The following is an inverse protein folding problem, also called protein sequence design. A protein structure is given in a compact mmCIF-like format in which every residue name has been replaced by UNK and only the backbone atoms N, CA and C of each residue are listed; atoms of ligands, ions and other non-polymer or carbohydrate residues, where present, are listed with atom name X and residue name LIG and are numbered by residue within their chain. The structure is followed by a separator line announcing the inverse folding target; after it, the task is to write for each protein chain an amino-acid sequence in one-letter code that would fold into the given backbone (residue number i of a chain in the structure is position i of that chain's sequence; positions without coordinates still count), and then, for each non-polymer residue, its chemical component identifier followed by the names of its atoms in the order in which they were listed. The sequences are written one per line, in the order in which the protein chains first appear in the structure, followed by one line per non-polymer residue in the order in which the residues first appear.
data_IF_171970238015
#
_entry.id   IF_171970238015
#
_cell.length_a   1.000
_cell.length_b   1.000
_cell.length_c   1.000
_cell.angle_alpha   90.00
_cell.angle_beta   90.00
_cell.angle_gamma   90.00
#
_symmetry.space_group_name_H-M   'P 1'
#
loop_
_entity.id
_entity.type
_entity.pdbx_description
1 polymer ?
#
# COMPACT_ATOMS: atom_id res chain seq x y z
N UNK A 1 -29.76 1.86 6.20
CA UNK A 1 -31.10 2.37 5.75
C UNK A 1 -31.93 1.03 6.20
N UNK A 2 -32.88 1.93 7.37
CA UNK A 2 -34.05 1.08 7.76
C UNK A 2 -34.92 1.44 7.20
N UNK A 3 -35.86 0.37 6.43
CA UNK A 3 -37.28 0.22 6.22
C UNK A 3 -38.14 -0.22 6.73
N UNK A 4 -38.81 0.76 7.67
CA UNK A 4 -39.82 0.54 8.91
C UNK A 4 -41.51 0.68 7.63
N UNK A 5 -41.82 -0.98 7.87
CA UNK A 5 -43.03 -1.42 7.37
C UNK A 5 -43.61 -1.08 8.43
N UNK A 6 -44.59 0.04 8.19
CA UNK A 6 -45.59 0.30 8.62
C UNK A 6 -46.99 -0.81 7.99
N UNK A 7 -47.47 -1.93 8.77
CA UNK A 7 -48.61 -2.82 9.12
C UNK A 7 -49.74 -1.89 9.98
N UNK A 8 -50.77 -1.20 8.96
CA UNK A 8 -51.88 -0.67 9.50
C UNK A 8 -52.91 -1.67 9.32
N UNK A 9 -53.49 -2.35 11.07
CA UNK A 9 -53.59 -3.56 11.45
C UNK A 9 -55.11 -3.01 11.41
N UNK A 10 -56.54 -3.08 10.42
CA UNK A 10 -57.84 -2.93 10.61
C UNK A 10 -58.64 -3.34 9.60
N UNK A 11 -58.96 -4.73 9.22
CA UNK A 11 -60.61 -4.76 9.28
C UNK A 11 -60.67 -6.38 8.52
N UNK A 12 -62.44 -6.76 9.24
CA UNK A 12 -62.42 -8.07 9.13
C UNK A 12 -63.53 -8.14 8.08
N UNK A 13 -63.46 -9.10 7.11
CA UNK A 13 -64.26 -9.91 6.69
C UNK A 13 -63.60 -10.63 5.01
N UNK A 14 -64.76 -11.67 4.90
CA UNK A 14 -64.06 -12.93 4.52
C UNK A 14 -64.54 -13.32 2.82
N UNK A 15 -63.79 -14.03 2.06
CA UNK A 15 -64.23 -15.02 0.89
C UNK A 15 -64.46 -14.03 -0.36
N UNK A 16 -63.23 -14.43 -1.15
CA UNK A 16 -62.44 -14.34 -2.38
C UNK A 16 -61.43 -15.40 -2.78
N UNK A 17 -61.77 -16.24 -3.32
CA UNK A 17 -60.24 -16.53 -4.10
C UNK A 17 -59.47 -16.43 -5.28
N UNK A 18 -59.00 -15.89 -5.33
CA UNK A 18 -58.36 -15.73 -6.91
C UNK A 18 -56.91 -15.01 -6.41
N UNK A 19 -56.91 -16.47 -7.54
CA UNK A 19 -54.71 -16.79 -7.53
C UNK A 19 -53.88 -15.99 -8.39
N UNK A 20 -53.90 -14.43 -7.99
CA UNK A 20 -53.17 -13.61 -9.00
C UNK A 20 -51.44 -14.41 -9.02
N UNK A 21 -51.22 -15.46 -10.02
CA UNK A 21 -49.89 -15.22 -9.71
C UNK A 21 -49.22 -14.28 -10.45
N UNK A 22 -48.51 -13.37 -9.90
CA UNK A 22 -47.70 -12.50 -10.67
C UNK A 22 -46.13 -12.97 -10.51
N UNK A 23 -45.81 -13.34 -11.99
CA UNK A 23 -44.20 -14.06 -11.69
C UNK A 23 -43.17 -12.36 -12.20
N UNK A 24 -43.23 -11.71 -11.81
CA UNK A 24 -42.25 -10.79 -11.54
C UNK A 24 -40.82 -11.49 -11.61
N UNK A 25 -40.82 -12.09 -12.47
CA UNK A 25 -39.01 -12.45 -13.28
C UNK A 25 -38.17 -10.80 -12.65
N UNK A 26 -37.39 -10.84 -11.60
CA UNK A 26 -36.61 -10.13 -11.81
C UNK A 26 -35.80 -10.67 -12.25
N UNK A 27 -35.07 -9.73 -13.49
CA UNK A 27 -33.36 -9.77 -13.74
C UNK A 27 -32.46 -9.52 -12.88
N UNK A 28 -31.91 -10.58 -12.31
CA UNK A 28 -30.71 -10.22 -11.93
C UNK A 28 -29.75 -9.83 -12.95
N UNK A 29 -29.67 -8.03 -12.58
CA UNK A 29 -28.46 -7.80 -13.64
C UNK A 29 -27.26 -8.12 -12.87
N UNK A 30 -26.32 -9.18 -13.35
CA UNK A 30 -25.28 -9.53 -12.32
C UNK A 30 -24.54 -8.29 -12.54
N UNK A 31 -24.66 -7.53 -11.58
CA UNK A 31 -23.24 -6.05 -11.28
C UNK A 31 -22.23 -6.90 -11.41
N UNK A 32 -21.16 -7.27 -12.58
CA UNK A 32 -19.96 -7.74 -12.06
C UNK A 32 -19.50 -6.55 -11.04
N UNK A 33 -19.89 -6.50 -9.57
CA UNK A 33 -19.06 -5.86 -8.78
C UNK A 33 -17.77 -6.35 -8.30
N UNK A 34 -16.61 -6.21 -9.55
CA UNK A 34 -15.24 -6.54 -8.91
C UNK A 34 -15.06 -5.54 -7.56
N UNK A 35 -14.80 -6.56 -6.65
CA UNK A 35 -14.71 -6.09 -5.56
C UNK A 35 -13.33 -6.04 -5.38
N UNK A 36 -13.01 -4.64 -5.88
CA UNK A 36 -11.46 -4.03 -5.71
C UNK A 36 -11.01 -4.31 -4.05
N UNK A 37 -11.00 -5.60 -3.99
CA UNK A 37 -10.16 -6.01 -2.71
C UNK A 37 -8.82 -5.18 -2.52
N UNK A 38 -8.68 -4.26 -1.00
CA UNK A 38 -7.71 -3.21 -0.82
C UNK A 38 -6.73 -4.13 -0.82
N UNK A 39 -5.29 -3.20 -1.73
CA UNK A 39 -4.76 -3.90 -2.31
C UNK A 39 -3.70 -4.07 -0.64
N UNK A 40 -3.05 -5.24 -0.30
CA UNK A 40 -2.42 -5.18 0.81
C UNK A 40 -1.45 -4.05 0.82
N UNK A 41 -1.51 -3.15 1.80
CA UNK A 41 -0.21 -2.10 1.93
C UNK A 41 1.53 -2.82 2.42
N UNK A 42 2.46 -2.31 1.68
CA UNK A 42 3.76 -2.71 1.52
C UNK A 42 4.15 -2.10 2.24
N UNK A 43 5.13 -2.68 3.06
CA UNK A 43 5.55 -1.80 3.82
C UNK A 43 7.55 -1.27 3.88
N UNK A 44 7.89 -2.83 2.94
CA UNK A 44 9.17 -2.70 2.67
C UNK A 44 9.55 -1.32 2.44
N UNK A 45 11.23 -1.39 1.65
CA UNK A 45 11.63 -0.02 1.71
C UNK A 45 11.68 1.01 2.75
N UNK A 46 12.76 2.08 2.14
CA UNK A 46 12.68 3.26 2.77
C UNK A 46 11.67 4.67 2.71
N UNK A 47 11.71 4.72 4.46
CA UNK A 47 10.59 5.82 4.88
C UNK A 47 11.81 6.64 5.96
N UNK A 48 11.06 7.91 5.65
CA UNK A 48 12.09 9.25 6.16
C UNK A 48 11.07 9.70 7.40
N UNK A 49 11.70 10.12 8.68
CA UNK A 49 10.49 11.01 9.48
C UNK A 49 10.89 12.45 8.91
N UNK A 50 10.41 13.48 9.84
CA UNK A 50 10.17 14.97 9.78
C UNK A 50 11.41 15.22 10.39
N UNK A 51 12.35 14.46 10.84
CA UNK A 51 13.82 14.95 11.05
C UNK A 51 14.63 14.66 10.26
N UNK A 52 14.61 14.22 9.13
CA UNK A 52 15.40 13.46 8.38
C UNK A 52 15.66 12.21 8.31
N UNK A 53 15.72 11.38 9.39
CA UNK A 53 16.55 10.22 9.68
C UNK A 53 15.29 8.76 8.18
N UNK A 54 16.37 8.48 8.13
CA UNK A 54 15.75 7.20 7.17
C UNK A 54 16.25 5.95 8.26
N UNK A 55 14.55 5.29 7.74
CA UNK A 55 14.34 3.82 8.50
C UNK A 55 13.85 2.88 7.26
N UNK A 56 14.77 1.37 7.41
CA UNK A 56 14.87 0.87 6.38
C UNK A 56 14.19 -0.42 6.37
N UNK A 57 13.11 -0.93 5.92
CA UNK A 57 12.12 -2.54 6.33
C UNK A 57 12.27 -2.61 5.19
N UNK A 58 13.12 -4.43 5.61
CA UNK A 58 13.75 -5.18 4.62
C UNK A 58 12.45 -6.27 4.55
N UNK A 59 12.74 -7.39 3.22
CA UNK A 59 11.39 -7.86 2.78
C UNK A 59 11.75 -9.61 4.11
N UNK A 60 13.06 -9.40 4.37
CA UNK A 60 13.16 -10.44 5.81
C UNK A 60 12.84 -9.97 7.35
N UNK A 61 11.81 -9.23 7.34
CA UNK A 61 11.38 -8.48 8.32
C UNK A 61 12.45 -7.59 9.60
N UNK A 62 13.51 -7.64 8.97
CA UNK A 62 14.78 -6.68 9.10
C UNK A 62 14.34 -5.10 8.70
N UNK A 63 14.96 -3.81 10.19
CA UNK A 63 14.97 -3.02 10.09
C UNK A 63 16.34 -2.19 10.57
N UNK A 64 16.26 -1.30 9.96
CA UNK A 64 17.53 -0.02 9.91
C UNK A 64 16.97 1.13 10.09
N UNK A 65 17.89 1.83 10.88
CA UNK A 65 18.00 3.10 10.58
C UNK A 65 18.98 3.93 10.68
N UNK A 66 19.06 5.02 9.57
CA UNK A 66 20.03 5.48 8.76
C UNK A 66 20.54 6.75 9.00
N UNK A 67 21.72 7.45 9.21
CA UNK A 67 21.47 8.76 9.44
C UNK A 67 21.76 9.45 7.65
N UNK A 68 21.30 10.59 7.47
CA UNK A 68 21.17 11.22 6.53
C UNK A 68 21.98 12.67 6.43
N UNK A 69 23.03 12.41 8.02
CA UNK A 69 23.80 13.45 7.55
C UNK A 69 25.36 13.60 6.31
N UNK A 70 25.05 12.35 5.44
CA UNK A 70 26.10 12.23 4.62
C UNK A 70 27.05 10.90 4.68
N UNK A 71 26.80 10.25 6.21
CA UNK A 71 27.49 9.25 6.89
C UNK A 71 27.20 8.16 6.08
N UNK A 72 25.73 8.28 5.78
CA UNK A 72 25.12 6.41 5.88
C UNK A 72 24.84 5.36 7.40
N UNK A 73 25.35 6.11 8.18
CA UNK A 73 25.81 5.51 9.49
C UNK A 73 24.43 5.18 9.50
N UNK A 74 24.70 3.67 10.06
CA UNK A 74 23.72 3.30 11.32
C UNK A 74 23.29 3.14 12.49
N UNK A 75 22.13 3.78 12.70
CA UNK A 75 22.02 4.34 13.92
C UNK A 75 21.14 3.73 14.93
N UNK A 76 20.66 2.37 14.61
CA UNK A 76 20.19 1.70 15.14
C UNK A 76 19.24 0.57 14.67
N UNK A 77 19.07 -1.13 14.64
CA UNK A 77 19.00 -2.56 14.20
C UNK A 77 17.71 -2.53 14.75
N UNK A 78 17.23 -3.83 13.91
CA UNK A 78 16.11 -4.42 15.15
C UNK A 78 15.19 -5.26 14.38
N UNK A 79 13.89 -5.44 14.07
CA UNK A 79 12.91 -6.18 13.05
C UNK A 79 12.08 -5.59 13.16
N UNK A 80 10.88 -5.74 12.60
CA UNK A 80 9.56 -5.68 12.49
C UNK A 80 8.65 -6.56 11.82
N UNK A 81 7.35 -6.35 12.40
CA UNK A 81 6.04 -7.74 11.78
C UNK A 81 4.93 -6.41 11.71
N UNK A 82 4.07 -6.68 10.24
CA UNK A 82 2.56 -6.66 10.39
C UNK A 82 1.94 -7.11 10.99
N UNK A 83 1.40 -6.64 11.69
CA UNK A 83 -0.48 -7.41 12.03
C UNK A 83 -1.41 -7.51 11.23
N UNK A 84 -2.37 -8.29 12.15
CA UNK A 84 -3.54 -8.61 11.18
C UNK A 84 -4.21 -7.41 10.58
N UNK A 85 -4.72 -5.95 11.24
CA UNK A 85 -5.00 -4.97 11.86
C UNK A 85 -4.01 -3.57 10.65
N UNK A 86 -3.20 -4.03 9.89
CA UNK A 86 -2.10 -3.09 9.32
C UNK A 86 -1.61 -2.59 10.22
N UNK A 87 -0.98 -2.91 11.54
CA UNK A 87 -0.54 -1.88 12.55
C UNK A 87 0.68 -2.77 12.30
N UNK A 88 2.40 -1.77 12.51
CA UNK A 88 3.38 -2.73 12.40
C UNK A 88 3.55 -2.39 13.85
N UNK A 89 4.85 -3.22 14.46
CA UNK A 89 5.48 -3.44 15.67
C UNK A 89 7.10 -3.39 15.13
N UNK A 90 7.49 -2.53 15.24
CA UNK A 90 9.15 -2.49 15.33
C UNK A 90 9.69 -2.34 16.67
N UNK A 91 10.68 -3.64 17.13
CA UNK A 91 11.55 -3.87 17.85
C UNK A 91 13.29 -3.20 17.27
N UNK A 92 13.45 -2.81 17.78
CA UNK A 92 15.05 -2.14 17.91
C UNK A 92 16.21 -1.97 18.96
N UNK A 93 17.42 -1.77 18.77
CA UNK A 93 17.79 -1.46 19.86
C UNK A 93 19.05 -0.22 18.96
N UNK A 94 19.20 0.93 19.46
CA UNK A 94 20.05 1.88 19.11
C UNK A 94 21.24 1.47 19.40
N UNK A 95 22.18 1.64 18.84
CA UNK A 95 23.45 1.41 18.72
C UNK A 95 24.24 2.66 19.05
N UNK A 96 23.79 3.82 19.24
CA UNK A 96 24.15 4.88 19.47
C UNK A 96 24.48 5.08 20.81
N UNK A 97 23.02 4.78 21.50
CA UNK A 97 22.86 4.94 22.75
C UNK A 97 22.84 3.63 23.33
N UNK A 98 22.88 2.35 22.66
CA UNK A 98 22.90 1.21 23.74
C UNK A 98 21.54 0.58 24.35
N UNK A 99 20.58 1.07 23.74
CA UNK A 99 19.27 0.87 24.42
C UNK A 99 18.22 0.65 23.48
N UNK A 100 17.14 -0.58 24.27
CA UNK A 100 16.39 -1.13 23.16
C UNK A 100 14.66 -0.51 23.13
N UNK A 101 13.95 -0.59 22.45
CA UNK A 101 12.77 0.17 22.23
C UNK A 101 11.79 -0.49 20.87
N UNK A 102 10.57 -0.24 21.52
CA UNK A 102 9.40 -0.57 20.92
C UNK A 102 8.88 0.40 20.34
N UNK A 103 8.34 0.48 18.59
CA UNK A 103 7.69 1.57 18.31
C UNK A 103 6.32 0.70 16.97
N UNK A 104 5.29 1.69 17.34
CA UNK A 104 3.93 0.39 17.11
C UNK A 104 3.74 1.95 15.82
N UNK A 105 4.32 1.30 14.27
CA UNK A 105 3.08 2.32 13.35
C UNK A 105 1.99 2.10 12.95
N UNK A 106 1.20 2.64 12.18
CA UNK A 106 -0.54 2.40 11.46
C UNK A 106 -0.12 2.65 10.48
N UNK A 107 -0.73 2.23 9.19
CA UNK A 107 -0.90 3.07 7.82
C UNK A 107 -2.00 4.04 8.21
N UNK A 108 -2.00 5.25 7.96
CA UNK A 108 -2.54 6.55 7.55
C UNK A 108 -3.10 6.35 6.10
N UNK A 109 -1.99 6.00 5.14
CA UNK A 109 -2.46 5.89 3.78
C UNK A 109 -0.83 4.94 3.11
N UNK A 110 -0.85 4.88 1.85
CA UNK A 110 0.21 4.23 1.08
C UNK A 110 1.28 4.55 1.32
N UNK A 111 1.62 5.61 1.64
CA UNK A 111 2.77 6.46 1.67
C UNK A 111 3.34 6.97 3.13
N UNK A 112 2.21 6.87 4.02
CA UNK A 112 2.55 7.70 5.54
C UNK A 112 1.84 6.71 6.72
N UNK A 113 3.04 6.84 7.32
CA UNK A 113 2.92 5.83 8.87
C UNK A 113 2.40 6.79 9.87
N UNK A 114 1.81 6.27 11.00
CA UNK A 114 1.40 7.35 11.74
C UNK A 114 2.30 6.64 12.84
N UNK A 115 3.51 7.05 14.02
CA UNK A 115 4.13 5.89 14.62
C UNK A 115 4.22 6.78 16.47
N UNK A 116 4.33 5.49 17.29
CA UNK A 116 3.99 5.91 18.54
C UNK A 116 5.25 5.06 19.12
N UNK A 117 6.02 5.97 20.21
CA UNK A 117 7.12 5.11 20.55
C UNK A 117 6.48 4.86 22.01
N UNK A 118 7.84 3.93 23.11
CA UNK A 118 7.57 3.54 24.01
C UNK A 118 7.20 4.62 25.14
N UNK A 119 7.84 5.97 24.95
CA UNK A 119 7.72 7.23 25.46
C UNK A 119 6.38 8.36 25.15
N UNK A 120 5.25 7.66 24.70
CA UNK A 120 4.39 8.27 23.64
C UNK A 120 4.74 9.57 22.99
N UNK A 121 5.65 9.50 22.75
CA UNK A 121 6.26 10.31 21.60
C UNK A 121 5.96 9.45 20.16
N UNK A 122 4.39 10.13 19.32
CA UNK A 122 4.20 10.83 18.13
C UNK A 122 4.56 10.81 17.30
N UNK A 123 5.51 10.78 16.31
CA UNK A 123 6.26 10.99 14.64
C UNK A 123 5.34 10.05 13.44
N UNK A 124 5.61 10.85 12.55
CA UNK A 124 5.56 10.36 11.02
C UNK A 124 6.44 9.64 10.37
N UNK A 125 6.32 8.54 9.34
CA UNK A 125 7.36 7.98 8.38
C UNK A 125 6.34 8.09 7.14
N UNK A 126 7.01 8.50 6.15
CA UNK A 126 6.59 9.09 4.98
C UNK A 126 7.25 8.53 4.32
N UNK A 127 7.01 7.57 2.63
CA UNK A 127 7.58 6.85 1.31
C UNK A 127 8.77 7.70 1.09
N UNK A 128 10.29 7.00 1.12
CA UNK A 128 11.26 8.08 0.58
C UNK A 128 11.01 7.69 -1.25
N UNK A 129 11.44 8.65 -1.73
CA UNK A 129 12.02 7.96 -3.25
C UNK A 129 12.62 6.85 -3.48
N UNK A 130 13.74 6.75 -2.85
CA UNK A 130 14.45 5.41 -2.06
C UNK A 130 14.17 4.66 -2.41
N UNK A 131 12.52 4.44 -2.31
CA UNK A 131 12.08 3.33 -1.80
C UNK A 131 11.63 3.07 -3.95
N UNK A 132 11.77 1.96 -4.49
CA UNK A 132 11.39 1.94 -5.77
C UNK A 132 9.87 1.26 -5.96
N UNK A 133 9.52 2.63 -6.44
CA UNK A 133 7.62 2.28 -6.57
C UNK A 133 7.54 1.26 -7.21
N UNK A 134 6.63 0.35 -7.48
CA UNK A 134 5.86 -0.76 -8.26
C UNK A 134 5.48 -0.03 -9.45
N UNK A 135 6.43 0.16 -10.45
CA UNK A 135 6.12 0.81 -11.40
C UNK A 135 5.19 0.36 -12.20
N UNK A 136 3.96 0.61 -12.33
CA UNK A 136 3.15 0.44 -13.50
C UNK A 136 2.70 1.35 -14.28
N UNK A 137 4.17 1.18 -15.14
CA UNK A 137 3.97 1.88 -16.59
C UNK A 137 4.40 0.46 -17.27
N UNK A 138 3.61 0.30 -17.77
CA UNK A 138 3.55 -0.33 -19.22
C UNK A 138 4.64 0.13 -20.39
N UNK A 139 5.69 -0.48 -20.07
CA UNK A 139 6.97 0.68 -20.88
C UNK A 139 6.58 -0.08 -22.26
N UNK A 140 5.67 0.90 -23.25
CA UNK A 140 5.20 0.46 -24.31
C UNK A 140 5.66 2.01 -24.91
N UNK A 141 7.01 2.76 -25.15
CA UNK A 141 7.37 3.33 -25.08
C UNK A 141 8.72 3.39 -26.66
N UNK A 142 8.66 2.48 -27.36
CA UNK A 142 9.46 1.92 -28.87
C UNK A 142 10.41 3.30 -28.53
N UNK A 143 11.38 3.46 -27.77
CA UNK A 143 12.64 4.38 -28.60
C UNK A 143 12.61 4.81 -30.28
N UNK A 144 11.91 5.97 -30.10
CA UNK A 144 11.95 6.80 -31.22
C UNK A 144 13.16 7.67 -31.37
N UNK A 145 14.48 7.01 -31.48
CA UNK A 145 15.98 7.12 -31.89
C UNK A 145 15.85 7.89 -33.39
N UNK A 146 16.02 9.35 -33.03
CA UNK A 146 15.82 10.41 -34.64
C UNK A 146 17.39 10.19 -35.38
N UNK A 147 16.73 9.55 -36.41
CA UNK A 147 17.49 8.88 -37.41
C UNK A 147 18.46 10.02 -37.54
N UNK A 148 19.66 10.18 -37.49
CA UNK A 148 20.63 11.42 -38.11
C UNK A 148 21.31 10.44 -39.44
N UNK A 149 20.60 11.27 -40.79
CA UNK A 149 20.87 10.57 -41.75
C UNK A 149 22.49 11.16 -42.04
N UNK A 150 23.86 10.85 -41.11
CA UNK A 150 24.85 11.10 -42.21
C UNK A 150 25.80 9.76 -41.34
N UNK A 151 25.97 8.90 -41.32
CA UNK A 151 27.55 8.38 -41.18
C UNK A 151 27.45 7.50 -42.20
N UNK A 152 28.41 7.30 -43.29
CA UNK A 152 29.00 6.33 -43.94
C UNK A 152 29.38 4.88 -43.00
N UNK A 153 28.96 3.99 -43.17
CA UNK A 153 29.32 2.27 -42.69
C UNK A 153 30.68 2.07 -43.22
N UNK A 154 31.69 2.38 -42.57
CA UNK A 154 33.34 1.67 -42.88
C UNK A 154 32.86 0.27 -42.51
N UNK A 155 32.95 -0.35 -44.09
CA UNK A 155 32.82 -1.42 -44.30
C UNK A 155 34.21 -2.33 -43.98
N UNK A 156 33.91 -3.16 -43.07
CA UNK A 156 35.58 -3.68 -42.48
C UNK A 156 35.18 -5.26 -43.49
N UNK A 157 35.93 -5.08 -44.09
CA UNK A 157 36.76 -6.37 -44.60
C UNK A 157 38.08 -6.75 -44.35
N UNK A 158 37.78 -7.69 -43.51
CA UNK A 158 38.68 -9.30 -43.32
C UNK A 158 39.03 -9.95 -44.71
N UNK A 159 40.15 -10.08 -45.42
CA UNK A 159 40.33 -11.42 -46.12
C UNK A 159 41.71 -11.63 -46.13
N UNK A 160 42.63 -12.07 -46.16
CA UNK A 160 43.77 -13.04 -46.24
C UNK A 160 44.82 -12.70 -45.89
#
# INVERSE_FOLDING_TARGET
MQARCFLSLSFLFPLVAAIAVVSCSALSVVVDSSELLPEPMDITGYWEDDNGILSYFQKDGKFKTISTDGSSSVLATGSYHVKINQDVEIKLTSLIRNTSGKIQCQFLDSNKLNCLAKDQKQFYLRRTHLTELPSSKPQDDVAEIPEDPTTPSTSIIFYK
#
